data_IF_696339258002
#
_entry.id   IF_696339258002
#
_cell.length_a   1.000
_cell.length_b   1.000
_cell.length_c   1.000
_cell.angle_alpha   90.00
_cell.angle_beta   90.00
_cell.angle_gamma   90.00
#
_symmetry.space_group_name_H-M   'P 1'
#
loop_
_entity.id
_entity.type
_entity.pdbx_description
1 polymer ?
#
# COMPACT_ATOMS: atom_id res chain seq x y z
N UNK A 1 20.61 -9.81 15.55
CA UNK A 1 19.24 -10.36 15.03
C UNK A 1 18.51 -9.04 14.80
N UNK A 2 17.08 -7.98 14.30
CA UNK A 2 16.40 -7.52 14.28
C UNK A 2 15.19 -7.97 15.17
N UNK A 3 15.04 -7.07 16.54
CA UNK A 3 13.86 -7.61 17.79
C UNK A 3 12.74 -7.14 16.73
N UNK A 4 12.80 -5.89 15.93
CA UNK A 4 11.00 -5.91 15.28
C UNK A 4 10.06 -6.71 14.94
N UNK A 5 9.31 -6.53 15.21
CA UNK A 5 7.86 -7.44 14.59
C UNK A 5 7.61 -6.65 13.00
N UNK A 6 7.58 -7.76 12.69
CA UNK A 6 7.24 -7.60 11.34
C UNK A 6 5.66 -8.54 10.77
N UNK A 7 4.91 -7.99 9.77
CA UNK A 7 3.88 -8.31 9.53
C UNK A 7 3.39 -8.51 8.25
N UNK A 8 2.56 -9.32 7.81
CA UNK A 8 2.03 -9.53 5.93
C UNK A 8 0.78 -9.66 6.50
N UNK A 9 -0.02 -9.28 5.29
CA UNK A 9 -1.44 -9.31 5.06
C UNK A 9 -1.40 -10.98 4.21
N UNK A 10 -2.44 -11.80 4.06
CA UNK A 10 -2.68 -13.15 4.21
C UNK A 10 -2.77 -12.91 2.03
N UNK A 11 -2.01 -14.31 1.54
CA UNK A 11 -1.74 -13.62 -0.11
C UNK A 11 -0.26 -13.22 -0.79
N UNK A 12 -0.37 -11.72 -1.33
CA UNK A 12 1.08 -11.48 -1.77
C UNK A 12 1.67 -11.18 -0.42
N UNK A 13 1.31 -10.67 0.59
CA UNK A 13 2.39 -10.27 1.59
C UNK A 13 3.33 -11.48 2.46
N UNK A 14 2.59 -12.70 2.45
CA UNK A 14 3.45 -14.12 2.53
C UNK A 14 3.63 -14.42 1.44
N UNK A 15 3.57 -14.68 0.66
CA UNK A 15 4.33 -15.04 -0.66
C UNK A 15 5.75 -14.27 -1.13
N UNK A 16 5.46 -12.99 -0.97
CA UNK A 16 6.59 -11.89 -0.83
C UNK A 16 7.72 -11.66 -0.07
N UNK A 17 7.35 -12.30 1.48
CA UNK A 17 8.30 -13.07 2.49
C UNK A 17 9.22 -14.24 2.20
N UNK A 18 8.33 -14.87 1.52
CA UNK A 18 9.16 -16.43 1.30
C UNK A 18 9.41 -16.40 -0.36
N UNK A 19 9.28 -15.43 -0.74
CA UNK A 19 9.51 -15.44 -2.39
C UNK A 19 10.61 -14.58 -2.57
N UNK A 20 10.58 -13.12 -2.16
CA UNK A 20 11.06 -12.04 -2.16
C UNK A 20 12.02 -11.55 -1.13
N UNK A 21 11.71 -11.98 0.11
CA UNK A 21 12.55 -12.00 1.26
C UNK A 21 12.21 -10.22 2.20
N UNK A 22 11.01 -9.78 2.07
CA UNK A 22 10.59 -8.49 2.27
C UNK A 22 9.30 -8.75 3.10
N UNK A 23 8.71 -8.32 4.17
CA UNK A 23 8.05 -7.85 4.83
C UNK A 23 6.39 -6.78 4.51
N UNK A 24 5.74 -6.57 4.36
CA UNK A 24 4.94 -5.98 3.82
C UNK A 24 4.85 -5.03 4.90
N UNK A 25 4.67 -4.93 6.25
CA UNK A 25 4.70 -3.70 7.41
C UNK A 25 5.69 -4.73 8.58
N UNK A 26 6.19 -3.27 9.50
CA UNK A 26 6.56 -3.40 10.44
C UNK A 26 6.25 -2.60 11.40
N UNK A 27 6.46 -2.65 12.48
CA UNK A 27 6.38 -1.84 14.01
C UNK A 27 7.29 -1.64 15.08
N UNK A 28 7.32 -0.16 14.84
CA UNK A 28 8.30 0.44 15.30
C UNK A 28 7.95 1.20 16.79
N UNK A 29 8.12 0.60 17.95
CA UNK A 29 7.03 1.80 18.85
C UNK A 29 5.80 1.98 18.68
N UNK A 30 5.40 3.39 18.68
CA UNK A 30 4.34 4.01 18.48
C UNK A 30 3.92 4.08 16.59
N UNK A 31 5.18 3.69 16.07
CA UNK A 31 5.15 3.92 14.11
C UNK A 31 4.65 2.18 13.89
N UNK A 32 3.95 2.23 12.48
CA UNK A 32 3.85 1.08 11.77
C UNK A 32 4.46 1.80 10.16
N UNK A 33 5.36 1.25 9.77
CA UNK A 33 5.87 1.57 8.28
C UNK A 33 5.67 0.57 7.55
N UNK A 34 5.10 0.50 6.19
CA UNK A 34 4.58 -0.46 5.25
C UNK A 34 5.82 -0.45 4.08
N UNK A 35 5.92 -1.50 3.73
CA UNK A 35 6.69 -1.39 2.08
C UNK A 35 5.67 -0.93 1.23
N UNK A 36 6.33 -0.26 0.15
CA UNK A 36 5.74 -0.14 -1.10
C UNK A 36 4.53 -0.48 -1.45
N UNK A 37 3.71 -0.02 -1.90
CA UNK A 37 2.61 -0.63 -2.00
C UNK A 37 1.87 -0.40 -3.48
N UNK A 38 2.25 -1.15 -4.37
CA UNK A 38 1.35 -1.30 -5.49
C UNK A 38 0.19 -1.70 -6.08
N UNK A 39 -0.18 -2.46 -6.96
CA UNK A 39 -1.32 -3.01 -7.50
C UNK A 39 -1.34 -3.95 -8.41
N UNK A 40 -2.01 -4.75 -8.40
CA UNK A 40 -2.18 -5.80 -9.32
C UNK A 40 -3.98 -6.04 -9.65
N UNK A 41 -4.09 -6.02 -10.76
CA UNK A 41 -5.41 -6.31 -10.63
C UNK A 41 -6.03 -7.58 -10.59
N UNK A 42 -6.72 -8.14 -9.78
CA UNK A 42 -7.96 -9.25 -9.38
C UNK A 42 -8.67 -9.78 -10.73
N UNK A 43 -7.77 -11.00 -11.13
CA UNK A 43 -8.81 -11.71 -12.09
C UNK A 43 -9.42 -12.37 -11.59
N UNK A 44 -11.11 -12.12 -11.22
CA UNK A 44 -11.55 -12.86 -10.79
C UNK A 44 -11.94 -13.43 -11.46
N UNK A 45 -12.18 -14.87 -11.40
CA UNK A 45 -12.90 -16.32 -12.10
C UNK A 45 -13.83 -16.81 -10.74
N UNK A 46 -15.39 -16.60 -10.95
CA UNK A 46 -16.32 -16.38 -10.33
C UNK A 46 -16.15 -16.60 -8.07
N UNK A 47 -16.94 -15.57 -7.73
CA UNK A 47 -17.59 -15.79 -6.70
C UNK A 47 -16.78 -15.28 -5.78
N UNK A 48 -16.01 -15.20 -5.49
CA UNK A 48 -15.67 -14.66 -3.72
C UNK A 48 -15.10 -12.93 -3.80
N UNK A 49 -15.96 -12.53 -3.48
CA UNK A 49 -15.76 -10.66 -3.21
C UNK A 49 -14.91 -10.64 -1.48
N UNK A 50 -13.78 -11.61 -1.75
CA UNK A 50 -13.52 -11.71 0.10
C UNK A 50 -12.21 -11.29 0.24
N UNK A 51 -11.26 -10.41 -0.81
CA UNK A 51 -10.51 -9.76 -0.61
C UNK A 51 -10.45 -8.50 -1.41
N UNK A 52 -10.69 -7.77 -0.81
CA UNK A 52 -10.60 -5.82 -0.94
C UNK A 52 -9.44 -5.08 -1.03
N UNK A 53 -7.95 -6.28 -1.53
CA UNK A 53 -7.18 -5.41 -1.38
C UNK A 53 -5.51 -6.56 -1.08
N UNK A 54 -4.50 -5.70 -1.62
CA UNK A 54 -3.47 -6.01 -1.71
C UNK A 54 -3.27 -6.73 -3.14
N UNK A 55 -1.93 -7.24 -3.02
CA UNK A 55 -1.88 -7.91 -4.41
C UNK A 55 -2.28 -9.32 -4.71
N UNK A 56 -2.66 -9.60 -6.19
CA UNK A 56 -3.18 -11.04 -6.23
C UNK A 56 -2.50 -12.04 -5.89
N UNK A 57 -2.19 -12.92 -5.32
CA UNK A 57 -1.13 -14.14 -4.85
C UNK A 57 -1.41 -15.22 -5.40
N UNK A 58 -2.34 -15.31 -6.23
CA UNK A 58 -2.69 -16.69 -7.24
C UNK A 58 -2.47 -16.25 -8.17
N UNK A 59 -2.08 -14.99 -8.97
CA UNK A 59 -1.70 -14.43 -10.45
C UNK A 59 -0.39 -14.26 -10.32
N UNK A 60 0.46 -15.28 -10.76
CA UNK A 60 1.58 -15.01 -11.31
C UNK A 60 2.07 -14.73 -12.64
N UNK A 61 2.76 -13.78 -13.10
CA UNK A 61 3.15 -12.71 -12.57
C UNK A 61 1.32 -11.66 -12.69
N UNK A 62 1.92 -11.06 -11.59
CA UNK A 62 0.43 -10.09 -11.06
C UNK A 62 0.16 -9.41 -12.47
N UNK A 63 -1.20 -9.44 -12.83
CA UNK A 63 -2.23 -8.86 -13.70
C UNK A 63 -2.12 -7.65 -13.38
N UNK A 64 -2.31 -5.86 -14.18
CA UNK A 64 -2.58 -4.80 -13.85
C UNK A 64 -3.36 -4.09 -14.41
N UNK A 65 -4.17 -3.51 -14.08
CA UNK A 65 -4.71 -2.70 -14.54
C UNK A 65 -3.88 -1.72 -16.00
N UNK A 66 -4.41 -1.41 -16.83
CA UNK A 66 -4.06 -0.23 -17.98
C UNK A 66 -4.46 1.03 -17.51
N UNK A 67 -4.93 1.02 -16.46
CA UNK A 67 -5.85 2.41 -16.07
C UNK A 67 -4.96 3.00 -14.65
N UNK A 68 -4.37 4.32 -15.06
CA UNK A 68 -3.66 4.81 -13.51
C UNK A 68 -4.82 4.95 -12.40
N UNK A 69 -5.93 5.67 -12.53
CA UNK A 69 -6.83 5.93 -11.73
C UNK A 69 -7.43 4.76 -11.19
N UNK A 70 -7.66 3.79 -11.61
CA UNK A 70 -7.81 2.04 -10.75
C UNK A 70 -6.56 1.77 -10.60
N UNK A 71 -5.18 1.70 -10.98
CA UNK A 71 -4.22 1.54 -9.88
C UNK A 71 -4.30 2.17 -8.72
N UNK A 72 -4.37 3.78 -8.75
CA UNK A 72 -3.87 4.60 -7.70
C UNK A 72 -5.32 4.49 -6.61
N UNK A 73 -6.61 4.16 -6.62
CA UNK A 73 -7.66 3.60 -6.01
C UNK A 73 -7.35 2.50 -5.28
N UNK A 74 -6.67 1.39 -5.82
CA UNK A 74 -6.25 0.57 -5.17
C UNK A 74 -4.75 0.28 -4.27
N UNK A 75 -3.95 1.36 -4.78
CA UNK A 75 -2.73 1.16 -4.06
C UNK A 75 -3.10 1.59 -2.41
N UNK A 76 -4.30 2.76 -2.52
CA UNK A 76 -4.97 3.39 -1.11
C UNK A 76 -5.45 1.81 -0.44
N UNK A 77 -5.95 1.31 -1.31
CA UNK A 77 -7.06 0.22 -0.64
C UNK A 77 -5.37 -0.48 0.14
N UNK A 78 -4.90 -0.82 -0.41
CA UNK A 78 -3.61 -1.78 -0.40
C UNK A 78 -2.67 -1.39 1.36
N UNK A 79 -2.62 0.22 0.99
CA UNK A 79 -1.76 0.95 2.28
C UNK A 79 -3.29 0.48 3.61
N UNK A 80 -4.12 0.41 3.90
CA UNK A 80 -5.35 0.22 4.62
C UNK A 80 -5.09 -1.27 5.44
N UNK A 81 -5.02 -2.23 3.80
CA UNK A 81 -4.83 -3.35 4.46
C UNK A 81 -3.62 -3.46 5.23
N UNK A 82 -2.28 -3.28 4.23
CA UNK A 82 -1.03 -3.40 5.12
C UNK A 82 -0.94 -2.77 6.70
N UNK A 83 -1.39 -1.83 6.71
CA UNK A 83 -1.42 -1.18 7.90
C UNK A 83 -2.54 -2.18 9.31
N UNK A 84 -3.56 -2.81 8.88
CA UNK A 84 -4.19 -3.17 9.73
C UNK A 84 -3.47 -4.35 10.01
N UNK A 85 -2.94 -5.54 9.18
CA UNK A 85 -2.11 -6.03 9.18
C UNK A 85 -1.32 -6.17 10.07
N UNK A 86 -0.58 -4.80 11.16
CA UNK A 86 0.14 -4.43 11.52
C UNK A 86 -0.26 -4.49 12.82
N UNK A 87 -1.81 -4.62 13.08
CA UNK A 87 -2.44 -4.23 14.25
C UNK A 87 -3.54 -2.52 14.73
N UNK A 88 -3.16 -1.68 13.34
CA UNK A 88 -3.04 -0.34 12.89
C UNK A 88 -4.38 -0.68 12.77
N UNK A 89 -5.02 0.70 13.03
CA UNK A 89 -6.48 0.94 12.68
C UNK A 89 -6.63 1.82 11.19
N UNK A 90 -5.80 1.67 10.55
CA UNK A 90 -5.53 1.19 8.81
C UNK A 90 -5.24 2.75 8.41
N UNK A 91 -5.30 3.03 7.12
CA UNK A 91 -5.09 4.67 6.64
C UNK A 91 -5.36 5.89 7.01
N UNK A 92 -6.35 5.90 7.93
CA UNK A 92 -6.60 7.13 8.83
C UNK A 92 -5.30 6.87 10.07
N UNK A 93 -4.50 6.87 9.96
CA UNK A 93 -3.43 7.14 10.83
C UNK A 93 -1.93 7.31 10.52
N UNK A 94 -1.90 7.34 8.72
CA UNK A 94 -0.65 7.82 8.29
C UNK A 94 -0.70 8.99 8.08
N UNK A 95 0.68 9.75 8.52
CA UNK A 95 1.11 11.04 8.41
C UNK A 95 1.96 11.11 7.66
N UNK A 96 2.53 10.24 6.97
CA UNK A 96 3.77 10.40 5.86
C UNK A 96 3.72 9.73 4.71
N UNK A 97 3.13 9.93 3.44
CA UNK A 97 2.66 9.20 1.99
C UNK A 97 4.39 9.67 1.05
N UNK A 98 5.31 8.73 0.75
CA UNK A 98 5.90 9.30 -0.34
C UNK A 98 5.28 8.20 -1.53
N UNK A 99 5.08 8.56 -2.91
CA UNK A 99 4.49 8.32 -4.24
C UNK A 99 5.62 8.16 -5.34
N UNK A 100 5.87 7.09 -5.74
CA UNK A 100 7.18 6.97 -7.06
C UNK A 100 6.28 6.84 -8.36
N UNK A 101 6.09 7.42 -9.27
CA UNK A 101 5.32 7.34 -10.65
C UNK A 101 5.85 7.25 -11.75
N UNK A 102 6.31 6.10 -12.40
CA UNK A 102 6.74 6.34 -13.85
C UNK A 102 5.93 7.31 -15.02
N UNK A 103 6.99 8.17 -15.43
CA UNK A 103 6.28 8.93 -16.67
C UNK A 103 5.00 10.24 -15.82
N UNK A 104 5.47 10.33 -15.02
CA UNK A 104 4.57 11.34 -13.98
C UNK A 104 3.82 12.82 -14.63
N UNK A 105 2.81 13.02 -14.25
CA UNK A 105 1.64 13.82 -15.10
C UNK A 105 0.95 14.38 -14.54
N UNK A 106 0.57 15.99 -14.82
CA UNK A 106 -0.71 16.14 -13.95
C UNK A 106 -1.89 15.25 -13.20
N UNK A 107 -2.16 14.35 -14.12
CA UNK A 107 -3.40 13.41 -13.77
C UNK A 107 -2.43 12.75 -12.43
N UNK A 108 -1.86 11.91 -12.64
CA UNK A 108 -1.68 10.99 -11.16
C UNK A 108 -1.52 11.87 -9.88
N UNK A 109 -1.12 13.45 -10.32
CA UNK A 109 -1.45 13.94 -8.68
C UNK A 109 -2.88 14.17 -8.67
N UNK A 110 -3.63 14.58 -9.54
CA UNK A 110 -5.25 14.40 -9.66
C UNK A 110 -5.72 13.05 -8.54
N UNK A 111 -5.45 12.04 -9.08
CA UNK A 111 -5.73 10.66 -8.80
C UNK A 111 -5.37 10.59 -7.46
N UNK A 112 -4.02 10.79 -7.29
CA UNK A 112 -3.66 10.76 -6.01
C UNK A 112 -4.35 11.92 -4.88
N UNK A 113 -4.03 13.00 -5.22
CA UNK A 113 -4.88 14.33 -4.57
C UNK A 113 -6.60 14.01 -3.91
N UNK A 114 -7.54 13.09 -5.49
CA UNK A 114 -8.64 12.54 -5.00
C UNK A 114 -8.47 11.55 -4.04
N UNK A 115 -7.94 10.48 -3.85
CA UNK A 115 -7.86 9.78 -2.63
C UNK A 115 -7.12 10.25 -1.71
N UNK A 116 -6.55 10.90 -1.30
CA UNK A 116 -5.71 12.07 0.27
C UNK A 116 -6.94 12.58 0.38
N UNK A 117 -7.82 13.20 -0.36
CA UNK A 117 -8.73 13.80 0.15
C UNK A 117 -10.01 12.99 0.57
N UNK A 118 -10.26 11.56 0.01
CA UNK A 118 -11.72 10.73 0.49
C UNK A 118 -10.87 10.04 1.28
N UNK A 119 -9.88 9.70 2.21
CA UNK A 119 -9.18 8.40 2.82
C UNK A 119 -9.12 9.20 4.06
N UNK A 120 -8.68 10.76 3.72
CA UNK A 120 -8.24 11.57 4.99
C UNK A 120 -9.15 12.56 4.99
N UNK A 121 -10.04 12.66 5.85
CA UNK A 121 -11.21 13.68 5.63
C UNK A 121 -11.02 14.34 7.29
N UNK A 122 -10.29 13.73 7.95
CA UNK A 122 -9.81 14.43 9.06
C UNK A 122 -9.16 14.92 9.73
N UNK A 123 -7.37 15.01 8.53
CA UNK A 123 -6.09 15.59 8.37
C UNK A 123 -5.71 15.37 7.05
N UNK A 124 -4.16 15.69 6.73
CA UNK A 124 -3.69 15.99 5.70
C UNK A 124 -2.29 15.35 5.98
N UNK A 125 -1.79 14.28 5.63
CA UNK A 125 -0.51 13.59 5.48
C UNK A 125 0.30 14.88 5.05
N UNK A 126 2.08 14.51 5.61
CA UNK A 126 2.90 14.74 4.69
C UNK A 126 3.06 14.27 3.16
N UNK A 127 2.85 14.93 2.03
CA UNK A 127 3.44 14.21 1.03
C UNK A 127 4.31 14.45 -0.01
N UNK A 128 4.89 13.85 -0.47
CA UNK A 128 6.39 14.23 -1.70
C UNK A 128 5.86 13.18 -2.36
N UNK A 129 5.58 13.71 -4.02
CA UNK A 129 5.75 12.85 -5.33
C UNK A 129 7.01 12.95 -6.20
N UNK A 130 7.37 11.85 -6.83
CA UNK A 130 8.76 11.54 -7.23
C UNK A 130 8.48 10.86 -8.73
N UNK A 131 9.19 11.90 -9.75
CA UNK A 131 8.90 10.75 -11.12
C UNK A 131 10.17 10.08 -10.77
N UNK A 132 10.02 8.76 -11.35
CA UNK A 132 11.05 7.58 -11.02
C UNK A 132 11.03 6.78 -12.83
N UNK A 133 12.32 6.17 -13.43
CA UNK A 133 12.33 5.62 -14.71
C UNK A 133 11.30 4.43 -14.94
N UNK A 134 11.40 3.68 -13.56
CA UNK A 134 10.54 2.62 -13.56
C UNK A 134 9.89 1.92 -12.32
N UNK A 135 9.20 1.34 -11.74
CA UNK A 135 8.98 0.30 -10.76
C UNK A 135 9.55 -1.11 -11.10
N UNK A 136 9.43 -2.00 -10.25
CA UNK A 136 9.41 -3.22 -10.16
C UNK A 136 8.62 -3.93 -11.08
N UNK A 137 7.69 -3.36 -11.69
CA UNK A 137 7.04 -4.36 -13.52
C UNK A 137 6.54 -2.95 -13.99
N UNK A 138 6.54 -3.62 -15.56
CA UNK A 138 6.38 -2.77 -16.29
C UNK A 138 5.20 -1.98 -16.45
N UNK A 139 4.42 -2.77 -16.06
CA UNK A 139 2.49 -2.16 -16.00
C UNK A 139 2.69 -1.35 -14.86
N UNK A 140 3.12 -1.59 -13.70
CA UNK A 140 2.98 -0.52 -12.30
C UNK A 140 2.82 0.99 -13.08
N UNK A 141 2.01 1.44 -12.70
CA UNK A 141 1.95 3.15 -13.15
C UNK A 141 2.27 3.80 -11.60
N UNK A 142 2.17 3.39 -10.66
CA UNK A 142 2.66 4.14 -9.36
C UNK A 142 3.07 3.09 -8.00
N UNK A 143 3.47 3.34 -7.08
CA UNK A 143 3.96 2.58 -6.14
C UNK A 143 4.17 3.78 -4.92
N UNK A 144 3.36 3.77 -3.82
CA UNK A 144 3.60 4.22 -2.57
C UNK A 144 3.87 3.71 -1.57
N UNK A 145 4.94 4.74 -0.77
CA UNK A 145 5.22 3.85 0.58
C UNK A 145 4.38 4.81 1.95
N UNK A 146 4.17 4.75 2.63
CA UNK A 146 3.55 5.46 4.09
C UNK A 146 3.87 4.85 5.46
N UNK A 147 3.68 5.49 6.36
CA UNK A 147 4.18 5.44 7.73
C UNK A 147 2.78 6.36 8.58
N UNK A 148 2.23 5.63 9.34
CA UNK A 148 0.93 5.25 10.60
C UNK A 148 1.58 5.70 11.93
N UNK A 149 1.34 6.47 12.25
CA UNK A 149 0.88 7.00 14.06
C UNK A 149 0.04 6.10 14.95
N UNK A 150 0.45 5.23 15.47
CA UNK A 150 -0.55 4.20 16.13
C UNK A 150 0.22 3.90 17.93
N UNK A 151 0.02 5.38 18.30
CA UNK A 151 0.22 4.78 19.55
C UNK A 151 -0.55 3.91 20.46
N UNK A 152 0.65 3.02 20.89
CA UNK A 152 -0.04 1.50 22.33
C UNK A 152 -1.06 2.59 23.03
N UNK A 153 -2.14 2.38 23.56
CA UNK A 153 -2.16 3.44 24.70
C UNK A 153 -1.93 2.49 25.92
N UNK A 154 -1.19 3.25 27.04
CA UNK A 154 -0.65 2.66 28.23
C UNK A 154 -2.03 1.52 28.64
N UNK A 155 -2.11 0.75 29.54
CA UNK A 155 -3.03 0.65 30.34
C UNK A 155 -2.94 1.30 31.14
N UNK A 156 -4.09 1.54 31.49
CA UNK A 156 -4.46 2.46 33.08
C UNK A 156 -4.42 1.74 34.26
#
# INVERSE_FOLDING_TARGET
>A
MSDLKYFNYEGFGEHARENYGYNQAVRIGDRIEISGQGTSAFATPKGSLTRIGGWDPETMPPQFSNDLKTQIDQVFINIDLALKAAGGKGISQVYRINSYVPNMAPESNRYIKENLNKWFPEHRPIWTAVGVEKLAFKEMLIEIEAVAHDPVKPEI
#
